data_IF_585159482656
#
_entry.id   IF_585159482656
#
_cell.length_a   1.000
_cell.length_b   1.000
_cell.length_c   1.000
_cell.angle_alpha   90.00
_cell.angle_beta   90.00
_cell.angle_gamma   90.00
#
_symmetry.space_group_name_H-M   'P 1'
#
loop_
_entity.id
_entity.type
_entity.pdbx_description
1 polymer ?
#
# COMPACT_ATOMS: atom_id res chain seq x y z
N UNK A 1 6.75 3.21 1.03
CA UNK A 1 7.88 4.04 1.01
C UNK A 1 7.98 5.05 1.85
N UNK A 2 9.60 5.50 1.28
CA UNK A 2 10.31 6.11 2.25
C UNK A 2 10.44 7.63 1.74
N UNK A 3 10.66 8.68 1.99
CA UNK A 3 11.68 10.16 1.65
C UNK A 3 12.92 9.96 1.73
N UNK A 4 13.63 8.92 2.75
CA UNK A 4 15.26 9.23 2.42
C UNK A 4 16.05 8.31 1.50
N UNK A 5 16.94 8.99 1.41
CA UNK A 5 17.25 9.10 -0.17
C UNK A 5 18.39 7.93 -0.51
N UNK A 6 18.48 7.14 0.67
CA UNK A 6 19.40 5.70 0.91
C UNK A 6 18.56 4.71 0.75
N UNK A 7 17.57 4.88 0.72
CA UNK A 7 16.28 3.86 0.35
C UNK A 7 15.28 4.51 -0.42
N UNK A 8 15.04 5.39 -1.24
CA UNK A 8 14.45 5.48 -2.48
C UNK A 8 14.99 4.67 -3.69
N UNK A 9 13.73 4.25 -4.37
CA UNK A 9 14.42 3.16 -5.40
C UNK A 9 14.59 4.40 -6.47
N UNK A 10 15.35 3.31 -7.24
CA UNK A 10 16.13 3.99 -8.69
C UNK A 10 14.47 3.02 -9.88
N UNK A 11 14.69 3.89 -11.14
CA UNK A 11 13.82 3.69 -12.38
C UNK A 11 14.36 3.97 -13.63
N UNK A 12 13.62 3.31 -14.32
CA UNK A 12 14.09 3.55 -15.81
C UNK A 12 12.56 4.16 -16.68
N UNK A 13 12.56 4.94 -16.87
CA UNK A 13 11.53 4.67 -18.42
C UNK A 13 11.38 3.87 -19.56
N UNK A 14 10.60 3.76 -20.11
CA UNK A 14 9.90 2.56 -21.18
C UNK A 14 11.00 3.24 -22.29
N UNK A 15 10.64 5.25 -22.59
CA UNK A 15 11.01 5.08 -23.80
C UNK A 15 12.86 5.18 -23.89
N UNK A 16 13.63 5.58 -22.29
CA UNK A 16 14.89 5.15 -22.50
C UNK A 16 15.23 3.64 -21.97
N UNK A 17 14.43 2.71 -21.30
CA UNK A 17 14.84 1.35 -21.73
C UNK A 17 14.94 1.06 -23.34
N UNK A 18 13.95 1.37 -24.11
CA UNK A 18 13.64 1.02 -25.08
C UNK A 18 15.05 1.97 -26.61
N UNK A 19 15.81 2.55 -25.76
CA UNK A 19 16.74 2.75 -26.66
C UNK A 19 18.22 2.06 -26.64
N UNK A 20 18.20 1.38 -26.20
CA UNK A 20 19.41 0.33 -25.47
C UNK A 20 19.21 -0.84 -26.56
N UNK A 21 20.72 -1.20 -26.53
CA UNK A 21 20.48 -3.02 -27.33
C UNK A 21 20.40 -3.84 -26.13
N UNK A 22 19.80 -4.97 -26.12
CA UNK A 22 19.62 -6.10 -25.90
C UNK A 22 20.99 -5.87 -24.40
N UNK A 23 22.09 -6.26 -24.37
CA UNK A 23 23.04 -6.72 -24.02
C UNK A 23 22.99 -5.54 -22.85
N UNK A 24 22.80 -3.97 -23.27
CA UNK A 24 22.78 -2.77 -22.60
C UNK A 24 21.63 -2.43 -22.00
N UNK A 25 20.15 -3.59 -21.93
CA UNK A 25 19.25 -3.44 -21.18
C UNK A 25 19.40 -4.91 -19.92
N UNK A 26 19.96 -5.76 -20.06
CA UNK A 26 20.45 -7.18 -19.58
C UNK A 26 21.33 -5.81 -18.22
N UNK A 27 22.34 -5.41 -18.39
CA UNK A 27 22.99 -4.70 -17.41
C UNK A 27 23.00 -3.80 -16.80
N UNK A 28 21.69 -2.77 -17.83
CA UNK A 28 21.13 -2.08 -16.77
C UNK A 28 19.78 -2.42 -16.08
N UNK A 29 19.32 -3.40 -16.05
CA UNK A 29 17.89 -3.96 -15.40
C UNK A 29 18.65 -4.80 -14.17
N UNK A 30 20.36 -5.47 -14.57
CA UNK A 30 20.87 -6.14 -12.94
C UNK A 30 21.37 -5.05 -12.01
N UNK A 31 21.98 -3.96 -12.60
CA UNK A 31 22.39 -2.75 -11.66
C UNK A 31 21.62 -2.20 -11.08
N UNK A 32 20.00 -2.16 -11.89
CA UNK A 32 18.97 -1.33 -10.78
C UNK A 32 18.41 -2.36 -10.13
N UNK A 33 18.17 -3.27 -10.62
CA UNK A 33 17.29 -4.31 -9.75
C UNK A 33 18.12 -4.87 -7.95
N UNK A 34 19.18 -4.65 -8.69
CA UNK A 34 20.61 -5.27 -7.70
C UNK A 34 20.52 -4.22 -6.51
N UNK A 35 20.81 -2.85 -7.15
CA UNK A 35 20.71 -2.09 -5.89
C UNK A 35 19.36 -1.59 -5.29
N UNK A 36 17.88 -1.85 -5.83
CA UNK A 36 17.13 -1.40 -5.06
C UNK A 36 16.86 -2.84 -4.96
N UNK A 37 16.92 -4.07 -4.18
CA UNK A 37 17.09 -4.99 -3.61
C UNK A 37 17.74 -4.53 -2.50
N UNK A 38 19.19 -4.17 -2.77
CA UNK A 38 19.81 -3.89 -1.12
C UNK A 38 19.19 -2.53 -0.32
N UNK A 39 18.19 -1.61 -1.27
CA UNK A 39 17.54 -0.58 -0.71
C UNK A 39 16.52 -0.88 0.17
N UNK A 40 15.46 -2.25 -0.58
CA UNK A 40 14.63 -2.77 0.08
C UNK A 40 15.14 -3.45 1.73
N UNK A 41 15.96 -4.07 1.92
CA UNK A 41 17.06 -4.36 2.85
C UNK A 41 17.26 -3.44 3.96
N UNK A 42 17.96 -2.20 3.33
CA UNK A 42 17.96 -0.91 4.28
C UNK A 42 16.68 -0.47 4.63
N UNK A 43 16.07 -0.62 3.69
CA UNK A 43 14.32 0.02 4.73
C UNK A 43 14.00 -0.74 5.67
N UNK A 44 13.89 -2.50 5.34
CA UNK A 44 13.60 -2.97 6.70
C UNK A 44 14.30 -2.98 7.85
N UNK A 45 15.71 -2.07 8.26
CA UNK A 45 16.45 -2.44 9.23
C UNK A 45 16.27 -0.41 9.23
N UNK A 46 15.41 0.64 8.43
CA UNK A 46 15.25 1.73 8.87
C UNK A 46 14.29 1.40 9.71
N UNK A 47 13.26 0.50 8.91
CA UNK A 47 11.61 0.40 9.68
C UNK A 47 11.91 0.07 11.24
N UNK A 48 12.64 -0.84 11.44
CA UNK A 48 13.06 -1.50 12.48
C UNK A 48 13.69 -0.58 13.71
N UNK A 49 14.78 0.38 13.06
CA UNK A 49 15.02 1.50 13.86
C UNK A 49 14.11 2.40 14.82
N UNK A 50 12.83 2.61 13.61
CA UNK A 50 11.89 3.41 14.03
C UNK A 50 10.76 2.88 14.39
N UNK A 51 10.75 1.93 14.81
CA UNK A 51 9.16 1.11 15.27
C UNK A 51 8.22 1.04 14.24
N UNK A 52 8.63 1.20 13.57
CA UNK A 52 7.47 0.65 11.79
C UNK A 52 7.53 -0.15 11.88
N UNK A 53 5.85 -1.34 11.78
CA UNK A 53 5.89 -2.63 11.88
C UNK A 53 5.10 -3.24 10.94
N UNK A 54 5.05 -1.90 9.97
CA UNK A 54 4.28 -2.40 8.32
C UNK A 54 5.11 -1.95 7.63
N UNK A 55 5.38 -2.05 6.13
CA UNK A 55 5.98 -1.54 5.34
C UNK A 55 5.04 -1.61 3.89
N UNK A 56 5.14 -0.68 3.37
CA UNK A 56 4.28 -0.96 1.63
C UNK A 56 5.29 -0.81 0.94
N UNK A 57 5.67 -2.16 0.23
CA UNK A 57 6.86 -2.49 -0.54
C UNK A 57 5.90 -1.27 -1.80
N UNK A 58 6.91 -1.09 -2.80
CA UNK A 58 6.78 -0.37 -4.14
C UNK A 58 6.45 -1.43 -5.12
N UNK A 59 5.13 -0.79 -5.73
CA UNK A 59 4.57 -1.71 -6.96
C UNK A 59 5.55 -1.18 -8.17
N UNK A 60 6.72 0.15 -8.14
CA UNK A 60 7.58 0.31 -9.08
C UNK A 60 9.01 -0.35 -8.84
N UNK A 61 9.11 -1.08 -7.97
CA UNK A 61 10.60 -1.45 -7.89
C UNK A 61 11.35 -1.95 -8.62
N UNK A 62 10.70 -2.70 -9.92
CA UNK A 62 11.03 -3.54 -10.58
C UNK A 62 10.95 -2.98 -12.15
N UNK A 63 11.14 -2.07 -12.48
CA UNK A 63 10.36 -1.32 -13.81
C UNK A 63 10.65 -2.36 -14.51
N UNK A 64 9.79 -2.78 -15.69
CA UNK A 64 10.07 -3.47 -17.38
C UNK A 64 9.90 -4.90 -16.97
N UNK A 65 9.92 -5.34 -16.02
CA UNK A 65 10.07 -6.85 -15.39
C UNK A 65 8.63 -7.48 -16.08
N UNK A 66 7.73 -6.70 -16.25
CA UNK A 66 6.20 -7.66 -16.46
C UNK A 66 6.10 -7.06 -17.96
N UNK A 67 7.00 -6.77 -18.42
CA UNK A 67 6.69 -5.74 -20.18
C UNK A 67 6.47 -6.93 -21.23
N UNK A 68 5.38 -6.62 -21.93
CA UNK A 68 4.97 -7.67 -23.14
C UNK A 68 6.00 -8.04 -23.91
N UNK A 69 6.75 -9.24 -24.24
CA UNK A 69 7.08 -9.25 -25.35
C UNK A 69 8.86 -9.22 -25.35
N UNK A 70 9.29 -8.43 -24.09
CA UNK A 70 10.51 -8.82 -23.11
C UNK A 70 10.69 -9.68 -22.32
N UNK A 71 11.40 -10.43 -21.91
CA UNK A 71 11.39 -11.19 -20.77
C UNK A 71 13.41 -11.33 -19.42
N UNK A 72 13.38 -10.11 -20.28
CA UNK A 72 14.85 -9.57 -19.72
C UNK A 72 14.55 -9.75 -18.64
N UNK A 73 13.62 -8.19 -18.09
CA UNK A 73 13.70 -8.37 -16.52
C UNK A 73 13.45 -9.30 -15.71
N UNK A 74 12.94 -10.34 -16.26
CA UNK A 74 12.22 -11.55 -15.64
C UNK A 74 13.50 -12.69 -15.27
N UNK A 75 14.35 -12.61 -16.47
CA UNK A 75 15.97 -13.32 -16.55
C UNK A 75 16.55 -12.60 -15.61
N UNK A 76 16.65 -11.03 -15.32
CA UNK A 76 17.64 -10.40 -14.51
C UNK A 76 16.97 -10.65 -12.94
N UNK A 77 15.44 -11.31 -12.47
CA UNK A 77 14.93 -11.06 -11.50
C UNK A 77 15.28 -12.75 -11.16
N UNK A 78 15.68 -13.74 -11.82
CA UNK A 78 15.88 -14.87 -11.33
C UNK A 78 16.94 -14.99 -11.05
N UNK A 79 17.46 -13.89 -11.66
CA UNK A 79 19.70 -14.05 -11.34
C UNK A 79 19.72 -14.14 -9.93
N UNK A 80 18.65 -12.93 -9.65
CA UNK A 80 18.68 -12.23 -8.51
C UNK A 80 18.13 -12.61 -7.32
N UNK A 81 17.22 -13.81 -7.29
CA UNK A 81 16.12 -14.81 -6.21
C UNK A 81 16.87 -14.99 -5.16
N UNK A 82 18.08 -15.31 -4.90
CA UNK A 82 18.62 -15.56 -3.39
C UNK A 82 18.68 -13.97 -3.12
N UNK A 83 19.30 -13.18 -3.43
CA UNK A 83 19.22 -12.16 -3.00
C UNK A 83 18.03 -10.88 -2.53
N UNK A 84 16.64 -11.77 -3.32
CA UNK A 84 15.55 -11.10 -3.10
C UNK A 84 15.15 -11.86 -1.66
N UNK A 85 14.91 -13.15 -1.91
CA UNK A 85 15.03 -13.82 -0.69
C UNK A 85 15.53 -13.23 0.60
N UNK A 86 17.04 -13.39 0.73
CA UNK A 86 17.48 -12.89 1.60
C UNK A 86 16.79 -11.39 2.27
N UNK A 87 16.75 -10.48 1.40
CA UNK A 87 16.03 -9.41 1.74
C UNK A 87 14.49 -9.69 2.18
N UNK A 88 13.66 -10.23 2.01
CA UNK A 88 12.26 -10.67 2.56
C UNK A 88 12.73 -11.43 3.95
N UNK A 89 13.95 -12.05 4.21
CA UNK A 89 14.33 -12.14 5.72
C UNK A 89 14.47 -10.95 7.11
N UNK A 90 15.14 -10.15 6.24
CA UNK A 90 15.37 -8.96 6.93
C UNK A 90 14.10 -8.31 7.51
N UNK A 91 12.76 -8.33 6.47
CA UNK A 91 11.60 -7.99 7.16
C UNK A 91 11.07 -8.97 8.14
N UNK A 92 11.29 -10.23 8.12
CA UNK A 92 10.59 -11.24 8.67
C UNK A 92 11.66 -11.14 10.44
N UNK A 93 12.60 -11.51 10.43
CA UNK A 93 13.82 -11.44 11.38
C UNK A 93 13.17 -9.41 12.23
N UNK A 94 13.08 -8.69 11.84
CA UNK A 94 12.01 -7.47 11.82
C UNK A 94 11.21 -7.57 12.74
N UNK A 95 10.58 -8.35 11.99
CA UNK A 95 9.00 -8.94 12.56
C UNK A 95 7.89 -7.53 11.91
N UNK A 96 8.50 -6.98 10.62
CA UNK A 96 7.97 -6.20 9.67
C UNK A 96 6.88 -6.77 9.20
N UNK A 97 5.81 -6.40 9.18
CA UNK A 97 4.47 -6.41 8.02
C UNK A 97 4.79 -6.18 6.65
N UNK A 98 4.70 -6.75 5.21
CA UNK A 98 4.85 -6.01 4.12
C UNK A 98 3.67 -6.50 3.66
N UNK A 99 3.34 -5.33 2.67
CA UNK A 99 2.27 -5.38 2.05
C UNK A 99 2.50 -4.52 0.45
N UNK A 100 2.09 -4.84 -0.31
CA UNK A 100 1.90 -4.42 -1.87
C UNK A 100 0.63 -3.11 -2.29
N UNK A 101 0.91 -2.53 -2.57
CA UNK A 101 -0.20 -1.76 -3.31
C UNK A 101 0.35 -1.29 -4.75
N UNK A 102 -0.66 -2.15 -5.58
CA UNK A 102 -0.44 -1.48 -6.78
C UNK A 102 -1.31 -0.09 -7.75
N UNK A 103 -0.39 0.06 -8.34
CA UNK A 103 -1.01 1.38 -8.66
C UNK A 103 -2.56 1.55 -9.79
N UNK A 104 -3.35 2.44 -9.05
CA UNK A 104 -5.27 2.71 -9.57
C UNK A 104 -4.96 2.03 -11.12
N UNK A 105 -4.30 1.85 -11.92
CA UNK A 105 -4.22 1.80 -13.31
C UNK A 105 -4.48 0.05 -13.73
N UNK A 106 -4.37 -0.95 -12.39
CA UNK A 106 -4.81 -2.29 -12.31
C UNK A 106 -6.48 -2.25 -12.30
N UNK A 107 -7.20 -2.32 -13.30
CA UNK A 107 -8.81 -2.60 -13.98
C UNK A 107 -8.91 -3.80 -13.95
N UNK A 108 -9.11 -4.55 -13.06
CA UNK A 108 -9.65 -5.93 -13.69
C UNK A 108 -10.78 -6.51 -14.18
N UNK A 109 -11.60 -5.29 -13.80
CA UNK A 109 -13.38 -5.58 -13.82
C UNK A 109 -13.47 -4.64 -15.05
N UNK A 110 -12.33 -4.03 -16.31
CA UNK A 110 -12.80 -3.35 -17.59
C UNK A 110 -13.26 -4.04 -18.33
N UNK A 111 -14.47 -2.86 -19.48
CA UNK A 111 -14.94 -3.49 -20.28
C UNK A 111 -13.86 -3.67 -21.66
N UNK A 112 -12.59 -3.09 -21.83
CA UNK A 112 -11.87 -3.50 -22.65
C UNK A 112 -10.97 -4.92 -22.18
N UNK A 113 -11.32 -6.04 -23.34
CA UNK A 113 -10.39 -7.19 -22.87
C UNK A 113 -9.13 -7.05 -22.76
N UNK A 114 -8.35 -5.88 -23.82
CA UNK A 114 -6.95 -5.67 -23.24
C UNK A 114 -6.33 -5.55 -22.52
N UNK A 115 -7.05 -4.07 -21.47
CA UNK A 115 -7.05 -3.93 -19.79
C UNK A 115 -7.02 -4.98 -19.29
N UNK A 116 -7.95 -6.01 -19.23
CA UNK A 116 -8.32 -7.16 -18.05
C UNK A 116 -7.12 -7.42 -18.25
N UNK A 117 -6.37 -8.19 -19.73
CA UNK A 117 -5.64 -9.25 -19.86
C UNK A 117 -3.72 -8.35 -19.37
N UNK A 118 -3.74 -7.27 -19.31
CA UNK A 118 -2.91 -6.70 -19.13
C UNK A 118 -2.90 -6.24 -17.91
N UNK A 119 -4.03 -6.05 -16.78
CA UNK A 119 -3.55 -5.40 -15.28
C UNK A 119 -3.78 -7.00 -14.82
N UNK A 120 -4.50 -8.14 -15.49
CA UNK A 120 -4.14 -9.46 -15.19
C UNK A 120 -2.52 -9.75 -14.82
N UNK A 121 -2.06 -9.50 -15.71
CA UNK A 121 -0.37 -9.97 -16.17
C UNK A 121 0.09 -9.29 -15.33
N UNK A 122 0.51 -7.57 -14.83
CA UNK A 122 0.78 -6.94 -13.86
C UNK A 122 0.67 -7.46 -12.76
N UNK A 123 -0.60 -7.88 -12.28
CA UNK A 123 -0.79 -8.42 -10.74
C UNK A 123 -0.20 -9.33 -10.61
N UNK A 124 -0.34 -10.48 -11.71
CA UNK A 124 0.39 -11.71 -11.45
C UNK A 124 1.99 -11.09 -11.04
N UNK A 125 2.72 -10.69 -12.26
CA UNK A 125 3.64 -9.94 -11.62
C UNK A 125 4.15 -9.15 -10.46
N UNK A 126 3.57 -8.70 -9.53
CA UNK A 126 3.59 -8.27 -8.32
C UNK A 126 3.82 -9.53 -7.47
N UNK A 127 2.64 -10.34 -7.67
CA UNK A 127 2.30 -11.61 -6.50
C UNK A 127 3.71 -12.24 -6.52
N UNK A 128 4.35 -11.96 -8.08
CA UNK A 128 5.68 -12.77 -8.49
C UNK A 128 6.60 -12.10 -7.47
N UNK A 129 6.70 -11.04 -7.36
CA UNK A 129 7.62 -10.14 -6.64
C UNK A 129 7.48 -10.74 -5.20
N UNK A 130 6.34 -10.71 -4.68
CA UNK A 130 6.34 -11.04 -3.36
C UNK A 130 6.83 -12.44 -3.04
N UNK A 131 6.49 -13.41 -3.90
CA UNK A 131 6.66 -14.77 -4.15
C UNK A 131 8.79 -14.65 -3.56
N UNK A 132 9.10 -14.18 -4.52
CA UNK A 132 10.75 -13.85 -4.79
C UNK A 132 11.31 -13.58 -3.60
N UNK A 133 10.39 -12.41 -3.04
CA UNK A 133 10.76 -12.21 -1.61
C UNK A 133 10.92 -13.39 -0.26
N UNK A 134 10.30 -14.17 -0.80
CA UNK A 134 9.51 -15.16 0.00
C UNK A 134 8.21 -15.35 1.27
N UNK A 135 7.77 -13.92 0.77
CA UNK A 135 6.71 -13.35 1.45
C UNK A 135 5.45 -14.60 1.30
N UNK A 136 5.11 -15.06 2.47
CA UNK A 136 3.70 -16.40 2.44
C UNK A 136 2.30 -15.87 1.79
N UNK A 137 1.79 -16.19 0.82
CA UNK A 137 0.35 -15.93 -0.15
C UNK A 137 -0.77 -16.81 0.77
N UNK A 138 -0.84 -15.02 1.81
CA UNK A 138 -1.54 -14.73 2.82
C UNK A 138 -2.47 -13.84 2.66
N UNK A 139 -3.35 -13.20 3.18
CA UNK A 139 -3.61 -11.87 3.37
C UNK A 139 -2.92 -11.11 5.02
N UNK A 140 -1.59 -11.74 5.31
CA UNK A 140 -0.84 -11.31 6.07
C UNK A 140 -0.29 -10.66 4.85
N UNK A 141 0.08 -10.89 3.82
CA UNK A 141 1.27 -10.05 2.49
C UNK A 141 0.38 -9.51 1.69
N UNK A 142 -0.85 -8.46 1.83
CA UNK A 142 -1.65 -8.06 1.00
C UNK A 142 -1.20 -7.64 -0.37
N UNK A 143 -1.81 -7.91 -1.74
CA UNK A 143 -1.84 -7.11 -2.45
C UNK A 143 -3.01 -6.50 -2.85
N UNK A 144 -3.29 -5.09 -2.61
CA UNK A 144 -4.52 -4.38 -2.53
C UNK A 144 -4.79 -3.86 -3.73
N UNK A 145 -5.79 -3.86 -3.64
CA UNK A 145 -5.99 -3.08 -5.04
C UNK A 145 -8.04 -2.35 -4.52
N UNK A 146 -7.86 -1.31 -5.46
CA UNK A 146 -9.43 -0.44 -5.76
C UNK A 146 -10.42 -1.41 -6.28
N UNK A 147 -11.55 -0.86 -6.15
CA UNK A 147 -12.60 -1.77 -7.06
C UNK A 147 -12.51 -2.09 -8.28
N UNK A 148 -11.82 -1.01 -9.16
CA UNK A 148 -11.49 -0.66 -10.18
C UNK A 148 -12.48 -0.15 -11.14
N UNK A 149 -13.11 -0.48 -12.16
CA UNK A 149 -14.27 0.33 -13.09
C UNK A 149 -15.29 0.08 -12.21
N UNK A 150 -16.57 1.43 -11.72
CA UNK A 150 -17.64 1.63 -11.01
C UNK A 150 -18.48 0.64 -11.79
N UNK A 151 -19.54 0.10 -11.07
CA UNK A 151 -21.16 -0.49 -11.72
C UNK A 151 -20.48 -1.54 -12.46
N UNK A 152 -19.52 -2.66 -11.79
CA UNK A 152 -18.84 -3.91 -12.24
C UNK A 152 -18.93 -4.99 -11.10
N UNK A 153 -19.34 -4.56 -10.09
CA UNK A 153 -18.86 -5.50 -8.70
C UNK A 153 -19.44 -6.94 -8.97
N UNK A 154 -20.25 -7.52 -9.68
CA UNK A 154 -20.48 -8.53 -9.91
C UNK A 154 -19.56 -9.48 -10.71
N UNK A 155 -18.97 -8.23 -12.12
CA UNK A 155 -17.80 -9.18 -12.48
C UNK A 155 -16.93 -9.28 -11.77
N UNK A 156 -16.13 -8.26 -11.01
CA UNK A 156 -15.31 -8.27 -9.73
C UNK A 156 -15.33 -9.44 -9.36
N UNK A 157 -16.36 -9.56 -8.70
CA UNK A 157 -16.63 -10.72 -7.96
C UNK A 157 -16.54 -12.39 -8.21
N UNK A 158 -16.85 -12.43 -9.56
CA UNK A 158 -16.73 -13.73 -10.82
C UNK A 158 -15.41 -13.93 -11.23
N UNK A 159 -14.42 -12.55 -11.51
CA UNK A 159 -13.12 -12.93 -11.77
C UNK A 159 -12.26 -13.46 -10.55
N UNK A 160 -12.21 -12.88 -9.24
CA UNK A 160 -11.51 -13.40 -7.92
C UNK A 160 -11.08 -14.63 -8.15
N UNK A 161 -12.16 -15.57 -8.29
CA UNK A 161 -11.60 -17.55 -8.32
C UNK A 161 -10.97 -17.92 -9.57
N UNK A 162 -10.87 -17.41 -10.27
CA UNK A 162 -9.87 -17.43 -11.59
C UNK A 162 -8.67 -17.15 -11.50
N UNK A 163 -8.30 -16.18 -10.83
CA UNK A 163 -7.34 -15.22 -10.57
C UNK A 163 -6.15 -16.67 -10.22
N UNK A 164 -4.56 -16.66 -10.35
CA UNK A 164 -3.83 -17.48 -9.63
C UNK A 164 -3.98 -17.38 -8.40
N UNK A 165 -3.38 -18.46 -7.49
CA UNK A 165 -3.44 -18.95 -5.97
C UNK A 165 -2.58 -17.46 -5.31
N UNK A 166 -1.25 -17.20 -6.29
CA UNK A 166 -0.10 -16.52 -5.79
C UNK A 166 -0.81 -15.19 -5.92
N UNK A 167 -1.84 -14.95 -6.68
CA UNK A 167 -2.54 -13.36 -6.16
C UNK A 167 -3.45 -13.71 -5.52
N UNK A 168 -4.59 -14.41 -5.71
CA UNK A 168 -5.92 -14.64 -5.00
C UNK A 168 -5.85 -14.62 -3.11
N UNK A 169 -4.66 -15.41 -2.90
CA UNK A 169 -4.79 -15.55 -1.52
C UNK A 169 -4.12 -14.67 -1.22
N UNK A 170 -3.91 -13.45 -1.37
CA UNK A 170 -2.84 -12.05 -1.21
C UNK A 170 -4.10 -10.98 -1.41
N UNK A 171 -5.07 -11.04 -2.32
CA UNK A 171 -5.93 -10.22 -2.64
C UNK A 171 -6.85 -9.21 -1.52
N UNK A 172 -6.52 -8.63 -1.44
CA UNK A 172 -7.50 -7.34 -0.87
C UNK A 172 -8.01 -6.28 -1.59
N UNK A 173 -9.52 -5.86 -1.07
CA UNK A 173 -10.27 -4.39 -1.79
C UNK A 173 -9.72 -3.71 -0.53
N UNK A 174 -9.69 -2.21 -1.03
CA UNK A 174 -9.62 -0.97 -0.60
C UNK A 174 -10.82 0.17 -1.11
N UNK A 175 -11.89 0.15 -0.58
CA UNK A 175 -12.80 1.38 -0.75
C UNK A 175 -11.90 3.06 -1.09
N UNK A 176 -12.98 3.02 -2.64
CA UNK A 176 -12.22 4.53 -2.79
C UNK A 176 -13.42 5.55 -3.27
N UNK A 177 -13.06 7.09 -3.06
CA UNK A 177 -13.81 8.32 -3.44
C UNK A 177 -14.57 8.16 -4.65
N UNK A 178 -14.25 7.22 -5.74
CA UNK A 178 -14.85 7.75 -6.91
C UNK A 178 -16.13 6.29 -7.29
N UNK A 179 -15.35 5.02 -7.38
CA UNK A 179 -15.58 3.94 -8.08
C UNK A 179 -16.41 3.07 -7.15
N UNK A 180 -16.10 2.70 -5.97
CA UNK A 180 -16.13 1.96 -4.68
C UNK A 180 -16.39 2.27 -3.36
N UNK A 181 -17.06 2.53 -2.67
CA UNK A 181 -17.69 2.49 -1.35
C UNK A 181 -17.17 1.36 -1.20
N UNK A 182 -17.54 1.11 0.72
CA UNK A 182 -17.18 -0.02 1.39
C UNK A 182 -18.36 -0.65 1.38
N UNK A 183 -19.67 -0.34 0.55
CA UNK A 183 -21.27 -0.81 0.95
C UNK A 183 -20.58 -1.59 -0.43
N UNK A 184 -19.91 -1.06 -1.53
CA UNK A 184 -20.35 -1.93 -2.41
C UNK A 184 -18.53 -3.13 -2.57
N UNK A 185 -17.80 -2.64 -1.64
CA UNK A 185 -16.83 -3.84 -1.77
C UNK A 185 -17.35 -4.86 -0.52
N UNK A 186 -17.68 -5.03 0.12
CA UNK A 186 -18.33 -5.72 1.09
C UNK A 186 -18.98 -7.12 0.88
N UNK A 187 -19.91 -6.98 -0.14
CA UNK A 187 -20.45 -7.89 -1.06
C UNK A 187 -19.60 -9.10 -1.42
N UNK A 188 -18.50 -7.89 -2.39
CA UNK A 188 -17.16 -8.77 -3.07
C UNK A 188 -16.51 -9.45 -1.91
N UNK A 189 -15.88 -9.03 -0.91
CA UNK A 189 -15.25 -9.41 0.03
C UNK A 189 -15.76 -10.67 0.68
N UNK A 190 -17.01 -10.58 0.93
CA UNK A 190 -17.57 -11.58 1.47
C UNK A 190 -17.78 -12.79 0.47
N UNK A 191 -18.10 -12.52 -0.58
CA UNK A 191 -18.29 -13.49 -1.65
C UNK A 191 -17.13 -14.57 -2.38
N UNK A 192 -16.02 -13.57 -1.90
CA UNK A 192 -14.18 -14.11 -2.54
C UNK A 192 -13.42 -14.46 -1.58
N UNK A 193 -13.61 -14.02 -0.36
CA UNK A 193 -12.94 -14.15 1.15
C UNK A 193 -11.50 -13.25 0.78
N UNK A 194 -11.77 -12.01 -0.29
CA UNK A 194 -10.86 -11.51 0.58
C UNK A 194 -11.33 -10.16 0.97
N UNK A 195 -10.16 -9.59 1.87
CA UNK A 195 -10.15 -8.60 2.85
C UNK A 195 -10.80 -7.49 2.08
N UNK A 196 -11.61 -6.72 3.46
CA UNK A 196 -11.63 -5.11 3.06
C UNK A 196 -10.60 -4.21 3.97
N UNK A 197 -9.77 -3.19 3.16
CA UNK A 197 -9.24 -2.63 4.18
C UNK A 197 -10.10 -1.10 3.75
N UNK A 198 -10.09 -0.88 4.89
CA UNK A 198 -11.00 0.41 5.14
C UNK A 198 -10.25 1.74 5.11
N UNK A 199 -10.68 2.64 4.36
CA UNK A 199 -9.99 4.10 4.18
C UNK A 199 -11.13 4.95 4.66
N UNK A 200 -10.78 5.51 5.69
CA UNK A 200 -12.13 6.12 5.91
C UNK A 200 -11.92 7.73 5.28
N UNK A 201 -10.85 8.46 5.48
CA UNK A 201 -10.77 9.38 4.58
C UNK A 201 -11.54 9.11 3.04
N UNK A 202 -11.15 8.40 2.47
CA UNK A 202 -11.74 7.86 1.07
C UNK A 202 -13.52 8.29 1.64
N UNK A 203 -13.83 7.38 2.29
CA UNK A 203 -15.59 7.09 2.57
C UNK A 203 -15.60 9.06 3.18
N UNK A 204 -15.10 9.29 3.78
CA UNK A 204 -15.37 11.02 4.48
C UNK A 204 -15.87 12.00 2.76
N UNK A 205 -14.48 11.71 1.92
CA UNK A 205 -14.74 11.98 0.72
C UNK A 205 -16.03 11.81 0.31
N UNK A 206 -16.38 10.71 -0.45
CA UNK A 206 -17.49 10.03 -0.76
C UNK A 206 -18.68 10.82 -0.61
N UNK A 207 -19.04 10.43 0.83
CA UNK A 207 -20.31 10.45 1.54
C UNK A 207 -20.31 11.95 1.78
N UNK A 208 -19.42 13.26 1.64
CA UNK A 208 -19.21 14.19 2.01
C UNK A 208 -19.48 14.42 3.61
N UNK A 209 -18.84 13.51 4.47
CA UNK A 209 -18.95 13.97 5.33
C UNK A 209 -18.50 14.78 6.10
N UNK A 210 -18.88 15.42 7.24
CA UNK A 210 -17.75 16.76 7.81
C UNK A 210 -16.71 16.03 8.34
N UNK A 211 -16.05 14.71 8.97
CA UNK A 211 -14.75 14.05 9.42
C UNK A 211 -14.94 13.03 9.73
N UNK A 212 -13.83 12.58 10.16
CA UNK A 212 -13.87 11.01 10.41
C UNK A 212 -14.14 10.48 11.24
N UNK A 213 -14.67 11.37 12.26
CA UNK A 213 -15.96 11.44 13.45
C UNK A 213 -17.12 11.09 13.21
N UNK A 214 -17.35 10.73 12.02
CA UNK A 214 -18.83 10.48 11.57
C UNK A 214 -19.16 8.99 12.38
N UNK A 215 -20.02 8.31 12.46
CA UNK A 215 -20.53 6.81 13.24
C UNK A 215 -20.33 5.95 12.35
N UNK A 216 -21.02 6.37 11.43
CA UNK A 216 -20.44 5.71 10.07
C UNK A 216 -18.91 5.29 9.63
N UNK A 217 -18.02 5.81 10.05
CA UNK A 217 -16.81 4.95 10.12
C UNK A 217 -16.38 4.12 10.99
N UNK A 218 -16.89 4.21 11.98
CA UNK A 218 -16.49 3.26 13.48
C UNK A 218 -17.92 2.10 12.82
N UNK A 219 -18.62 2.01 11.83
CA UNK A 219 -19.70 1.09 11.59
C UNK A 219 -19.18 0.28 10.64
N UNK A 220 -18.12 1.20 9.47
CA UNK A 220 -17.39 0.54 8.51
C UNK A 220 -16.30 -0.22 8.75
N UNK A 221 -15.30 0.07 9.87
CA UNK A 221 -13.94 -0.32 10.39
C UNK A 221 -14.29 -2.07 10.68
N UNK A 222 -16.07 -1.78 12.09
CA UNK A 222 -16.23 -3.27 12.59
C UNK A 222 -16.31 -4.09 11.19
N UNK A 223 -17.69 -3.60 10.02
CA UNK A 223 -17.92 -4.30 9.15
C UNK A 223 -17.08 -5.03 8.33
N UNK A 224 -15.86 -4.27 8.14
CA UNK A 224 -14.88 -4.57 7.59
C UNK A 224 -13.98 -5.66 8.14
N UNK A 225 -13.96 -5.57 9.14
CA UNK A 225 -13.26 -6.58 10.64
C UNK A 225 -13.60 -7.99 10.21
N UNK A 226 -15.57 -8.08 9.75
CA UNK A 226 -15.52 -9.37 9.28
C UNK A 226 -14.90 -10.03 8.22
N UNK A 227 -14.54 -9.02 7.39
CA UNK A 227 -14.03 -10.33 6.17
C UNK A 227 -12.30 -10.62 6.38
N UNK A 228 -11.91 -10.57 7.41
CA UNK A 228 -10.41 -10.45 8.28
C UNK A 228 -10.76 -12.02 8.34
N UNK A 229 -9.87 -13.19 7.90
CA UNK A 229 -9.11 -14.58 8.56
C UNK A 229 -8.19 -14.32 9.08
N UNK A 230 -7.61 -14.04 10.06
CA UNK A 230 -7.82 -13.71 11.46
C UNK A 230 -8.27 -13.03 11.35
N UNK A 231 -9.03 -11.83 12.55
CA UNK A 231 -9.66 -10.53 12.65
C UNK A 231 -8.54 -9.57 13.24
N UNK A 232 -7.67 -10.25 13.66
CA UNK A 232 -6.22 -9.77 13.86
C UNK A 232 -5.30 -9.13 13.01
N UNK A 233 -5.38 -9.79 11.82
CA UNK A 233 -5.27 -8.87 10.79
C UNK A 233 -5.56 -7.63 9.82
N UNK A 234 -6.52 -7.12 10.46
CA UNK A 234 -7.49 -6.11 9.76
C UNK A 234 -6.39 -4.98 9.63
N UNK A 235 -6.26 -4.79 8.73
CA UNK A 235 -5.43 -3.21 8.36
C UNK A 235 -6.58 -2.26 7.69
N UNK A 236 -6.27 -0.99 8.23
CA UNK A 236 -6.92 0.52 7.61
C UNK A 236 -6.21 0.77 7.20
N UNK A 237 -6.56 1.97 6.02
CA UNK A 237 -5.86 2.97 5.66
C UNK A 237 -5.65 4.40 6.69
N UNK A 238 -5.05 5.00 6.98
CA UNK A 238 -4.94 6.34 7.55
C UNK A 238 -4.53 7.47 6.96
N UNK A 239 -5.21 8.83 6.26
CA UNK A 239 -4.83 9.61 5.10
C UNK A 239 -5.99 10.82 6.02
N UNK A 240 -4.99 11.62 5.88
CA UNK A 240 -6.19 13.05 6.10
C UNK A 240 -6.15 14.23 4.71
N UNK A 241 -7.13 14.93 4.33
CA UNK A 241 -7.40 16.06 3.44
C UNK A 241 -6.17 17.32 3.42
N UNK A 242 -5.75 17.80 2.69
CA UNK A 242 -4.83 19.19 2.93
C UNK A 242 -5.85 20.17 3.42
N UNK A 243 -6.76 20.79 2.71
CA UNK A 243 -7.17 21.76 3.15
C UNK A 243 -8.94 21.74 3.67
N UNK A 244 -9.46 20.60 3.66
CA UNK A 244 -11.27 20.13 4.30
C UNK A 244 -10.73 18.19 4.44
N UNK A 245 -11.51 17.89 5.50
CA UNK A 245 -11.59 16.75 5.44
C UNK A 245 -12.35 16.13 4.54
N UNK A 246 -13.12 17.04 3.16
CA UNK A 246 -13.44 16.03 1.77
C UNK A 246 -12.11 16.32 0.76
N UNK A 247 -11.11 17.24 0.73
CA UNK A 247 -9.85 17.31 0.14
C UNK A 247 -9.17 15.83 -0.32
N UNK A 248 -9.20 15.72 -1.34
CA UNK A 248 -8.87 14.01 -1.73
C UNK A 248 -7.07 14.47 -1.98
N UNK A 249 -6.65 15.23 -1.78
CA UNK A 249 -5.17 15.50 -1.69
C UNK A 249 -4.98 14.54 -0.23
N UNK A 250 -3.82 14.30 0.08
CA UNK A 250 -3.33 13.71 1.26
C UNK A 250 -2.43 14.86 2.16
N UNK A 251 -2.49 15.15 3.32
CA UNK A 251 -1.61 15.61 3.79
C UNK A 251 -0.38 15.62 3.59
N UNK A 252 0.50 16.02 4.62
CA UNK A 252 1.96 15.94 4.43
C UNK A 252 2.38 14.83 6.35
N UNK A 253 1.57 15.07 7.25
CA UNK A 253 1.47 15.04 8.30
C UNK A 253 -0.46 14.22 8.77
N UNK A 254 -0.24 13.41 9.34
CA UNK A 254 -1.62 12.84 10.21
C UNK A 254 -2.39 14.07 11.28
N UNK A 255 -3.43 14.87 11.14
CA UNK A 255 -4.08 15.67 11.76
C UNK A 255 -5.32 15.34 12.07
N UNK A 256 -5.63 14.26 12.04
CA UNK A 256 -7.18 13.73 12.86
C UNK A 256 -7.05 11.97 12.73
N UNK A 257 -6.94 11.73 13.70
CA UNK A 257 -6.62 10.09 13.90
C UNK A 257 -8.26 9.44 14.47
N UNK A 258 -8.98 8.72 13.67
CA UNK A 258 -10.32 8.41 14.29
C UNK A 258 -10.42 7.82 15.29
N UNK A 259 -11.25 8.08 16.18
CA UNK A 259 -11.87 7.23 17.52
C UNK A 259 -11.94 5.59 17.00
N UNK A 260 -12.69 5.68 15.91
CA UNK A 260 -12.76 4.33 15.43
C UNK A 260 -11.71 3.35 14.99
N UNK A 261 -10.60 3.81 15.30
CA UNK A 261 -8.80 3.37 14.82
C UNK A 261 -8.58 2.88 16.34
N UNK A 262 -9.12 2.87 17.42
CA UNK A 262 -7.96 3.01 18.56
C UNK A 262 -8.21 1.27 19.31
N UNK A 263 -8.86 0.48 18.49
CA UNK A 263 -8.43 -0.78 18.76
C UNK A 263 -8.18 -1.65 17.15
N UNK A 264 -8.05 -0.92 16.36
CA UNK A 264 -7.54 -1.53 15.05
C UNK A 264 -5.91 -2.15 15.24
N UNK A 265 -5.74 -3.47 14.62
CA UNK A 265 -3.98 -3.95 14.85
C UNK A 265 -3.80 -3.36 13.80
N UNK A 266 -3.42 -3.22 12.87
CA UNK A 266 -3.20 -2.74 12.02
C UNK A 266 -3.12 -1.25 11.43
N UNK A 267 -2.46 -0.28 11.21
CA UNK A 267 -2.77 0.96 10.70
C UNK A 267 -1.85 1.12 9.29
N UNK A 268 -2.00 1.45 8.06
CA UNK A 268 -1.41 1.99 7.03
C UNK A 268 -1.52 3.49 7.06
N UNK A 269 0.11 4.29 7.32
CA UNK A 269 -0.30 5.55 6.82
C UNK A 269 0.05 6.25 5.51
N UNK A 270 -1.46 6.76 5.36
CA UNK A 270 -0.94 7.54 3.85
C UNK A 270 -1.01 9.27 4.30
N UNK A 271 0.41 9.63 4.25
CA UNK A 271 0.27 10.74 4.21
C UNK A 271 1.47 10.81 3.09
N UNK A 272 1.81 12.53 2.80
CA UNK A 272 3.00 12.51 1.56
C UNK A 272 4.22 12.93 2.46
N UNK A 273 4.03 13.05 3.79
CA UNK A 273 5.45 12.69 4.85
C UNK A 273 5.79 11.22 4.79
N UNK A 274 5.09 10.58 4.73
CA UNK A 274 5.32 9.30 4.99
C UNK A 274 6.25 8.48 6.54
N UNK A 275 7.34 8.42 6.54
CA UNK A 275 7.82 8.16 7.66
C UNK A 275 7.88 9.08 8.99
N UNK A 276 8.20 10.90 8.42
CA UNK A 276 8.02 11.54 9.05
C UNK A 276 6.80 11.68 9.57
N UNK A 277 5.40 11.37 8.95
CA UNK A 277 4.25 11.33 9.41
C UNK A 277 4.24 10.59 10.30
N UNK A 278 4.80 9.38 10.16
CA UNK A 278 4.54 8.01 11.52
C UNK A 278 5.36 8.50 12.65
N UNK A 279 6.31 9.23 12.57
CA UNK A 279 7.23 9.30 13.54
C UNK A 279 6.24 10.64 14.53
N UNK A 280 6.18 11.62 13.68
CA UNK A 280 4.87 12.85 14.42
C UNK A 280 3.66 12.18 14.88
N UNK A 281 2.97 11.26 14.50
CA UNK A 281 2.01 10.29 14.61
C UNK A 281 2.42 9.63 16.47
N UNK A 282 3.35 9.16 16.30
CA UNK A 282 4.06 8.31 17.04
C UNK A 282 4.35 8.83 18.53
N UNK A 283 5.15 10.18 18.06
CA UNK A 283 5.44 10.85 19.30
C UNK A 283 4.22 11.48 19.86
N UNK A 284 3.16 11.77 19.33
CA UNK A 284 1.66 12.39 19.95
C UNK A 284 1.40 11.02 20.84
N UNK A 285 1.27 9.87 20.30
CA UNK A 285 0.89 8.78 21.16
C UNK A 285 1.24 8.70 21.95
N UNK A 286 2.94 8.62 22.43
CA UNK A 286 3.54 8.34 23.17
C UNK A 286 3.48 10.01 24.67
N UNK A 287 3.10 11.05 23.86
CA UNK A 287 2.96 12.11 25.06
C UNK A 287 1.27 11.81 25.56
N UNK A 288 0.52 11.20 25.47
CA UNK A 288 -0.86 10.64 25.71
C UNK A 288 -2.15 11.91 24.96
N UNK A 289 -1.36 12.13 23.94
CA UNK A 289 -1.97 13.50 23.15
C UNK A 289 -2.55 12.66 22.20
N UNK A 290 -3.76 12.20 21.81
CA UNK A 290 -4.22 11.77 20.63
C UNK A 290 -4.15 12.58 19.37
N UNK A 291 -3.92 12.98 18.11
CA UNK A 291 -3.99 13.81 17.33
C UNK A 291 -5.32 14.55 16.97
N UNK A 292 -6.42 14.10 17.18
CA UNK A 292 -8.14 14.47 17.82
C UNK A 292 -8.12 15.61 18.55
N UNK A 293 -7.43 15.41 19.77
CA UNK A 293 -7.47 16.79 20.53
C UNK A 293 -7.23 18.04 19.86
N UNK A 294 -6.42 17.91 18.86
CA UNK A 294 -5.59 19.55 18.29
C UNK A 294 -6.81 19.66 17.27
N UNK A 295 -7.48 19.84 16.85
CA UNK A 295 -8.17 20.48 15.85
C UNK A 295 -7.36 21.46 15.21
N UNK A 296 -5.88 20.97 15.04
CA UNK A 296 -5.18 21.99 14.71
C UNK A 296 -4.38 21.57 13.10
N UNK A 297 -4.24 22.66 12.77
CA UNK A 297 -3.31 23.00 11.36
C UNK A 297 -1.86 22.17 11.76
N UNK A 298 -1.25 21.69 10.57
CA UNK A 298 -0.50 21.02 10.43
C UNK A 298 0.73 21.74 10.95
N UNK A 299 0.79 23.10 10.92
CA UNK A 299 1.84 24.15 11.42
C UNK A 299 2.21 24.32 12.89
N UNK A 300 0.38 24.03 13.77
CA UNK A 300 0.73 24.43 15.73
C UNK A 300 1.54 23.13 16.08
N UNK A 301 1.18 21.37 15.12
CA UNK A 301 1.99 20.71 15.06
C UNK A 301 3.49 20.66 15.46
N UNK A 302 3.88 21.02 14.18
CA UNK A 302 5.16 21.55 14.35
C UNK A 302 5.68 22.54 15.15
N UNK A 303 4.99 23.49 15.68
CA UNK A 303 5.35 24.60 16.65
C UNK A 303 5.50 24.49 17.23
N UNK A 304 4.52 22.66 18.43
CA UNK A 304 4.64 22.59 19.25
C UNK A 304 5.63 21.55 19.56
N UNK A 305 6.14 20.93 18.70
CA UNK A 305 7.32 20.01 18.46
C UNK A 305 8.47 20.79 19.00
N UNK A 306 8.62 21.73 17.98
CA UNK A 306 10.03 22.99 17.57
C UNK A 306 9.77 23.71 19.90
N UNK A 307 8.45 24.16 20.60
CA UNK A 307 8.63 24.67 21.77
C UNK A 307 8.60 23.55 22.47
N UNK A 308 9.10 22.24 22.29
CA UNK A 308 9.53 21.54 23.79
C UNK A 308 10.81 21.02 23.66
N UNK A 309 11.86 21.75 22.44
CA UNK A 309 12.88 21.32 22.39
C UNK A 309 13.36 20.03 22.44
N UNK A 310 12.89 19.45 21.74
CA UNK A 310 13.71 17.85 21.10
C UNK A 310 14.73 18.32 19.93
N UNK A 311 16.58 17.80 19.85
CA UNK A 311 16.85 18.04 18.78
C UNK A 311 16.12 17.33 17.07
N UNK A 312 16.49 17.65 16.59
CA UNK A 312 16.37 16.76 14.92
C UNK A 312 16.83 15.95 14.87
#
# INVERSE_FOLDING_TARGET
>A
MTIGPEVRFRTITLTNYQKLSPGEREAKLLDLYADNIVRVRRAAAFCAARGIRLYRLSSSLFPMFDLEGDDTGRAVLDHLAPQMTEAGYAFEDAGIRVLMHPEQFIVLNSERPEVRASSARTLAAHADTLDRFGFPRSTWNLLLLHGGKGGRAAELAALVPDLPDSVRLRLGFENDERAYGPQDLLPICEATGAPLVFDAHHHVVREKLEGQEDPSVREWVLKARTTWRPPEWQVVHLSNGIDSPQDRRHSHLITDFPSAYSDVPWIEVEAKGKEEAVAALMRLEASGVRPRALGVDARTVAEELEMRGEPE
#
